data_IF_460975428219
#
_entry.id   IF_460975428219
#
_cell.length_a   1.000
_cell.length_b   1.000
_cell.length_c   1.000
_cell.angle_alpha   90.00
_cell.angle_beta   90.00
_cell.angle_gamma   90.00
#
_symmetry.space_group_name_H-M   'P 1'
#
loop_
_entity.id
_entity.type
_entity.pdbx_description
1 polymer ?
#
# COMPACT_ATOMS: atom_id res chain seq x y z
N UNK A 1 18.85 24.45 -4.00
CA UNK A 1 18.79 23.18 -4.70
C UNK A 1 17.69 23.01 -3.45
N UNK A 2 16.70 21.99 -4.24
CA UNK A 2 15.55 21.34 -4.04
C UNK A 2 16.70 19.73 -3.00
N UNK A 3 15.72 19.43 -1.95
CA UNK A 3 16.54 18.29 -1.39
C UNK A 3 16.27 17.38 -1.84
N UNK A 4 17.22 16.60 -2.09
CA UNK A 4 17.16 14.93 -2.96
C UNK A 4 17.76 13.71 -1.98
N UNK A 5 17.49 12.88 -2.29
CA UNK A 5 17.76 11.38 -1.56
C UNK A 5 19.15 11.04 -2.01
N UNK A 6 19.84 10.69 -0.60
CA UNK A 6 21.92 10.44 -1.30
C UNK A 6 21.82 9.78 -0.36
N UNK A 7 22.98 9.19 0.00
CA UNK A 7 23.77 8.22 1.01
C UNK A 7 22.74 6.86 1.29
N UNK A 8 22.40 6.43 0.20
CA UNK A 8 20.94 5.42 0.14
C UNK A 8 21.79 4.41 0.79
N UNK A 9 21.25 3.54 2.36
CA UNK A 9 22.00 2.28 2.77
C UNK A 9 20.60 1.41 2.24
N UNK A 10 20.83 0.06 2.09
CA UNK A 10 19.90 -0.87 2.06
C UNK A 10 20.22 -2.40 2.63
N UNK A 11 19.88 -3.12 3.20
CA UNK A 11 19.79 -3.97 3.96
C UNK A 11 18.81 -5.01 3.43
N UNK A 12 19.48 -6.62 3.61
CA UNK A 12 18.26 -7.31 3.58
C UNK A 12 17.95 -7.65 4.49
N UNK A 13 16.40 -7.75 4.78
CA UNK A 13 15.43 -7.59 5.87
C UNK A 13 14.15 -8.69 5.72
N UNK A 14 13.70 -9.36 6.96
CA UNK A 14 12.72 -10.22 7.08
C UNK A 14 11.69 -9.92 8.45
N UNK A 15 10.79 -9.83 7.92
CA UNK A 15 9.43 -10.03 9.13
C UNK A 15 8.69 -11.30 9.49
N UNK A 16 8.09 -11.56 10.03
CA UNK A 16 6.96 -12.85 10.44
C UNK A 16 5.63 -11.99 10.09
N UNK A 17 4.80 -12.19 9.53
CA UNK A 17 3.39 -11.75 9.70
C UNK A 17 2.69 -13.16 9.63
N UNK A 18 2.43 -13.52 11.44
CA UNK A 18 2.17 -14.64 11.62
C UNK A 18 2.94 -16.00 11.26
N UNK A 19 2.39 -17.06 10.13
CA UNK A 19 2.98 -17.97 10.14
C UNK A 19 3.63 -17.62 8.82
N UNK A 20 3.51 -16.61 8.27
CA UNK A 20 4.33 -16.12 7.13
C UNK A 20 5.45 -15.69 7.09
N UNK A 21 7.04 -15.63 6.88
CA UNK A 21 8.04 -14.92 6.45
C UNK A 21 7.99 -14.50 5.47
N UNK A 22 8.23 -13.32 5.32
CA UNK A 22 8.27 -11.88 4.53
C UNK A 22 9.76 -11.61 4.30
N UNK A 23 10.16 -11.46 2.89
CA UNK A 23 11.32 -11.31 2.56
C UNK A 23 11.32 -9.98 2.55
N UNK A 24 12.26 -8.47 2.53
CA UNK A 24 12.54 -7.38 1.74
C UNK A 24 13.80 -6.47 1.65
N UNK A 25 14.04 -5.86 1.97
CA UNK A 25 15.24 -4.31 1.74
C UNK A 25 14.38 -3.40 2.41
N UNK A 26 15.01 -3.12 3.24
CA UNK A 26 14.71 -1.74 4.30
C UNK A 26 16.08 -1.10 4.06
N UNK A 27 15.45 0.26 3.89
CA UNK A 27 16.13 1.30 2.92
C UNK A 27 15.79 2.42 4.02
N UNK A 28 16.99 3.39 4.35
CA UNK A 28 17.07 4.80 4.40
C UNK A 28 18.02 5.66 3.90
N UNK A 29 18.01 6.40 3.68
CA UNK A 29 18.93 7.83 2.95
C UNK A 29 19.03 8.77 3.66
N UNK A 30 19.93 9.60 3.60
CA UNK A 30 19.82 11.40 3.42
C UNK A 30 19.14 11.74 3.01
N UNK A 31 18.42 12.58 3.46
CA UNK A 31 17.48 13.93 3.11
C UNK A 31 17.55 15.59 3.81
N UNK A 32 18.04 16.31 3.11
CA UNK A 32 18.02 17.52 3.81
C UNK A 32 19.50 17.51 4.92
N UNK A 33 19.26 17.67 6.07
CA UNK A 33 19.94 17.51 7.16
C UNK A 33 19.91 16.02 7.72
N UNK A 34 18.63 15.52 7.44
CA UNK A 34 17.64 14.38 8.11
C UNK A 34 19.28 12.90 7.44
N UNK A 35 19.72 12.03 8.50
CA UNK A 35 21.03 11.14 7.99
C UNK A 35 20.16 10.50 8.12
N UNK A 36 20.72 8.64 7.20
CA UNK A 36 19.92 7.38 7.28
C UNK A 36 20.18 7.20 8.62
N UNK A 37 21.09 7.57 9.66
CA UNK A 37 21.63 7.15 11.14
C UNK A 37 21.15 8.25 11.87
N UNK A 38 20.74 9.32 11.52
CA UNK A 38 19.60 10.19 12.35
C UNK A 38 19.41 9.74 14.24
N UNK A 39 18.87 9.09 13.97
CA UNK A 39 18.56 8.45 15.77
C UNK A 39 17.28 9.33 16.43
N UNK A 40 17.18 9.68 17.34
CA UNK A 40 16.50 10.03 18.72
C UNK A 40 16.35 11.53 17.89
N UNK A 41 17.41 11.94 17.83
CA UNK A 41 17.97 13.44 17.39
C UNK A 41 17.01 14.13 16.56
N UNK A 42 16.38 15.33 16.14
CA UNK A 42 15.64 15.69 15.63
C UNK A 42 16.60 16.33 14.30
N UNK A 43 16.66 16.59 13.24
CA UNK A 43 17.95 17.00 11.90
C UNK A 43 17.73 18.63 12.17
N UNK A 44 18.20 19.26 12.07
CA UNK A 44 18.23 20.88 12.39
C UNK A 44 17.24 21.83 11.27
N UNK A 45 16.99 21.08 10.46
CA UNK A 45 16.34 21.54 9.19
C UNK A 45 14.87 21.27 9.24
N UNK A 46 14.30 19.85 10.06
CA UNK A 46 12.93 19.64 10.13
C UNK A 46 12.29 20.48 10.30
N UNK A 47 12.16 22.10 10.59
CA UNK A 47 11.27 22.87 10.77
C UNK A 47 10.49 22.61 11.26
N UNK A 48 9.75 21.70 12.40
CA UNK A 48 8.70 21.87 13.28
C UNK A 48 7.70 21.12 12.51
N UNK A 49 7.87 19.72 11.59
CA UNK A 49 7.60 19.38 10.71
C UNK A 49 7.34 19.48 9.30
N UNK A 50 7.50 20.57 9.42
CA UNK A 50 7.72 21.67 7.67
C UNK A 50 9.12 21.42 6.89
N UNK A 51 9.52 20.02 6.92
CA UNK A 51 10.95 20.41 6.23
C UNK A 51 10.77 20.61 4.27
N UNK A 52 11.62 21.15 4.13
CA UNK A 52 11.20 20.90 2.33
C UNK A 52 11.80 19.68 1.52
N UNK A 53 11.31 18.11 2.23
CA UNK A 53 12.05 17.16 2.22
C UNK A 53 10.75 17.02 0.88
N UNK A 54 11.11 15.89 -0.01
CA UNK A 54 10.18 15.57 -0.99
C UNK A 54 8.98 14.38 -0.36
N UNK A 55 7.91 14.13 -0.77
CA UNK A 55 6.91 13.27 -0.11
C UNK A 55 6.85 11.94 -0.99
N UNK A 56 6.99 12.24 -2.62
CA UNK A 56 7.09 11.11 -3.88
C UNK A 56 8.51 10.50 -3.96
N UNK A 57 8.72 9.36 -3.94
CA UNK A 57 9.73 8.80 -4.01
C UNK A 57 9.33 7.89 -5.22
N UNK A 58 10.49 7.18 -6.18
CA UNK A 58 10.42 6.52 -6.79
C UNK A 58 11.32 4.86 -6.46
N UNK A 59 11.40 3.64 -6.38
CA UNK A 59 12.15 2.41 -5.89
C UNK A 59 12.62 1.51 -7.23
N UNK A 60 13.81 1.40 -7.26
CA UNK A 60 14.26 0.60 -8.66
C UNK A 60 14.54 -0.37 -7.92
N UNK A 61 14.57 -1.34 -8.75
CA UNK A 61 15.64 -2.87 -8.51
C UNK A 61 15.20 -2.93 -10.13
N UNK A 62 16.87 -3.62 -10.09
CA UNK A 62 17.76 -4.12 -10.90
C UNK A 62 17.48 -3.50 -12.44
N UNK A 63 17.31 -2.23 -12.11
CA UNK A 63 17.39 -0.91 -13.08
C UNK A 63 15.49 -0.84 -13.84
N UNK A 64 15.17 -1.08 -13.09
CA UNK A 64 13.40 -0.96 -13.32
C UNK A 64 12.49 -0.65 -12.04
N UNK A 65 11.66 0.89 -12.39
CA UNK A 65 10.88 1.52 -11.75
C UNK A 65 9.66 0.16 -11.08
N UNK A 66 10.14 -0.17 -9.87
CA UNK A 66 9.26 -1.27 -9.12
C UNK A 66 7.84 -0.70 -8.39
N UNK A 67 8.53 0.36 -7.24
CA UNK A 67 7.38 0.45 -6.81
C UNK A 67 7.23 2.07 -6.79
N UNK A 68 6.19 3.24 -6.33
CA UNK A 68 6.45 4.44 -5.90
C UNK A 68 5.74 4.20 -4.02
N UNK A 69 6.72 5.28 -3.37
CA UNK A 69 6.37 5.65 -2.62
C UNK A 69 5.73 7.28 -2.03
N UNK A 70 4.72 7.48 -1.65
CA UNK A 70 4.48 8.70 -1.18
C UNK A 70 4.81 8.91 0.73
N UNK A 71 5.47 9.68 1.15
CA UNK A 71 6.15 9.72 2.68
C UNK A 71 5.33 10.68 3.28
N UNK A 72 4.61 10.54 3.75
CA UNK A 72 3.89 12.20 4.86
C UNK A 72 4.32 11.69 6.29
N UNK A 73 4.28 12.95 6.69
CA UNK A 73 4.03 12.63 8.38
C UNK A 73 3.35 13.75 9.14
N UNK A 74 2.88 13.57 9.99
CA UNK A 74 2.23 14.41 10.86
C UNK A 74 3.33 15.50 11.23
N UNK A 75 2.79 16.99 11.46
CA UNK A 75 3.34 18.59 12.37
C UNK A 75 3.77 17.97 13.62
N UNK A 76 2.86 17.13 14.22
CA UNK A 76 2.54 16.95 15.74
C UNK A 76 3.20 15.92 16.84
N UNK A 77 4.31 15.31 15.68
CA UNK A 77 4.73 14.18 16.30
C UNK A 77 5.98 13.57 15.64
N UNK A 78 6.83 13.16 16.71
CA UNK A 78 8.30 13.20 15.65
C UNK A 78 8.92 12.43 15.15
N UNK A 79 8.37 12.35 13.49
CA UNK A 79 8.62 11.77 12.35
C UNK A 79 9.27 11.92 11.40
N UNK A 80 10.60 12.68 11.73
CA UNK A 80 11.79 12.74 11.00
C UNK A 80 12.16 11.42 10.61
N UNK A 81 12.55 10.37 11.64
CA UNK A 81 12.77 9.63 11.54
C UNK A 81 12.18 8.90 10.32
N UNK A 82 10.47 8.56 10.17
CA UNK A 82 9.64 8.13 9.02
C UNK A 82 10.03 8.75 7.56
N UNK A 83 10.56 10.08 7.91
CA UNK A 83 10.90 11.02 6.25
C UNK A 83 11.92 10.41 5.49
N UNK A 84 12.83 9.61 5.94
CA UNK A 84 14.17 8.82 5.06
C UNK A 84 14.02 7.32 5.25
N UNK A 85 12.89 6.34 5.41
CA UNK A 85 12.71 5.31 5.39
C UNK A 85 11.93 4.48 4.72
N UNK A 86 12.12 3.30 4.06
CA UNK A 86 10.90 2.61 3.57
C UNK A 86 11.23 0.93 3.81
N UNK A 87 10.71 0.19 3.37
CA UNK A 87 10.72 -0.98 3.62
C UNK A 87 9.81 -1.79 2.21
N UNK A 88 10.95 -2.03 1.33
CA UNK A 88 10.12 -2.86 -0.18
C UNK A 88 10.02 -4.40 0.10
N UNK A 89 8.78 -5.11 0.24
CA UNK A 89 7.91 -6.32 0.09
C UNK A 89 9.07 -7.02 -1.26
N UNK A 90 9.53 -7.93 -1.43
CA UNK A 90 9.87 -9.39 -2.00
C UNK A 90 9.01 -10.07 -2.08
N UNK A 91 8.15 -9.95 -1.02
CA UNK A 91 7.43 -11.55 -0.87
C UNK A 91 7.93 -12.79 0.21
N UNK A 92 7.70 -13.96 -0.29
CA UNK A 92 8.09 -15.19 0.35
C UNK A 92 9.04 -15.86 -0.39
N UNK A 93 9.50 -15.82 -1.87
CA UNK A 93 10.79 -16.00 -2.64
C UNK A 93 11.28 -15.61 -3.55
N UNK A 94 12.00 -14.18 -2.61
CA UNK A 94 12.89 -13.38 -3.19
C UNK A 94 14.22 -13.94 -4.04
N UNK A 95 14.52 -13.05 -5.11
CA UNK A 95 15.86 -13.54 -5.84
C UNK A 95 16.72 -13.61 -4.48
N UNK A 96 17.68 -14.23 -5.52
CA UNK A 96 19.00 -14.07 -4.43
C UNK A 96 20.06 -12.72 -4.53
N UNK A 97 19.89 -11.76 -4.78
CA UNK A 97 20.54 -10.38 -5.18
C UNK A 97 19.59 -9.37 -5.68
N UNK A 98 19.33 -8.08 -5.35
CA UNK A 98 19.06 -7.03 -5.94
C UNK A 98 19.60 -5.99 -5.84
N UNK A 99 19.80 -5.08 -6.72
CA UNK A 99 20.47 -3.57 -7.05
C UNK A 99 19.44 -2.59 -6.66
N UNK A 100 19.19 -1.38 -5.97
CA UNK A 100 18.77 -0.72 -5.23
C UNK A 100 19.18 0.75 -5.64
N UNK A 101 18.29 1.01 -6.40
CA UNK A 101 18.34 2.93 -6.12
C UNK A 101 17.32 3.61 -6.04
N UNK A 102 17.37 4.30 -5.57
CA UNK A 102 16.09 5.77 -5.56
C UNK A 102 15.89 6.98 -6.18
N UNK A 103 14.88 7.78 -6.09
CA UNK A 103 15.28 9.07 -6.40
C UNK A 103 13.73 9.71 -6.30
N UNK A 104 13.55 10.74 -5.81
CA UNK A 104 12.44 11.37 -5.35
C UNK A 104 11.71 12.40 -6.60
N UNK A 105 10.50 12.89 -6.38
CA UNK A 105 9.94 14.32 -7.12
C UNK A 105 10.18 14.96 -6.52
N UNK A 106 11.03 16.26 -6.91
CA UNK A 106 11.32 17.76 -6.21
C UNK A 106 9.37 17.94 -6.37
N UNK A 107 9.48 18.94 -5.54
CA UNK A 107 8.46 19.67 -5.63
C UNK A 107 7.98 20.37 -6.83
N UNK A 108 8.63 20.80 -7.31
CA UNK A 108 8.45 21.21 -8.89
C UNK A 108 8.23 20.74 -9.98
N UNK A 109 7.98 19.30 -9.55
CA UNK A 109 7.49 18.13 -10.72
C UNK A 109 8.82 17.45 -11.16
N UNK A 110 9.81 18.17 -12.02
CA UNK A 110 10.37 17.17 -12.11
C UNK A 110 10.94 15.80 -11.31
N UNK A 111 11.76 14.53 -12.14
CA UNK A 111 12.25 14.03 -10.76
C UNK A 111 13.57 14.32 -10.66
N UNK A 112 14.32 14.18 -9.47
CA UNK A 112 15.53 14.20 -9.06
C UNK A 112 16.24 13.15 -9.40
N UNK A 113 17.90 13.65 -9.20
CA UNK A 113 18.81 12.38 -9.23
C UNK A 113 18.41 11.02 -8.96
N UNK A 114 19.27 9.92 -9.11
CA UNK A 114 19.00 8.72 -8.30
C UNK A 114 20.20 9.01 -7.41
N UNK A 115 20.11 7.93 -6.71
CA UNK A 115 20.62 7.81 -5.40
C UNK A 115 22.22 7.08 -5.73
N UNK A 116 22.93 6.86 -5.08
CA UNK A 116 23.82 5.12 -5.32
C UNK A 116 23.33 4.37 -4.99
N UNK A 117 23.56 3.48 -6.37
CA UNK A 117 22.90 2.01 -6.00
C UNK A 117 23.54 1.06 -5.60
N UNK A 118 23.04 0.16 -4.59
CA UNK A 118 23.51 -0.79 -3.22
C UNK A 118 22.86 -2.00 -3.79
N UNK A 119 24.14 -2.98 -3.81
CA UNK A 119 23.90 -3.86 -4.04
C UNK A 119 23.32 -4.54 -2.54
N UNK A 120 22.06 -5.69 -2.83
CA UNK A 120 21.54 -6.03 -1.21
C UNK A 120 22.08 -7.77 -1.71
N UNK A 121 22.49 -8.85 -0.92
CA UNK A 121 22.22 -10.07 -0.92
C UNK A 121 21.08 -10.66 -0.03
N UNK A 122 20.61 -11.54 -0.11
CA UNK A 122 18.84 -11.72 0.51
C UNK A 122 19.54 -12.86 1.28
N UNK A 123 20.55 -13.55 0.81
CA UNK A 123 21.37 -14.54 2.11
C UNK A 123 21.87 -14.50 3.29
N UNK A 124 22.22 -12.25 3.32
CA UNK A 124 22.30 -11.76 4.33
C UNK A 124 21.27 -11.70 5.30
N UNK A 125 19.83 -12.16 5.09
CA UNK A 125 18.74 -11.50 5.32
C UNK A 125 18.40 -11.77 6.92
N UNK A 126 18.16 -10.27 7.94
CA UNK A 126 18.22 -10.43 8.93
C UNK A 126 16.69 -10.73 9.43
N UNK A 127 16.25 -10.30 10.88
CA UNK A 127 14.84 -9.84 11.14
C UNK A 127 14.92 -8.14 11.17
N UNK A 128 14.07 -8.09 10.62
CA UNK A 128 13.61 -6.19 10.38
C UNK A 128 13.92 -5.69 11.42
N UNK A 129 15.05 -4.58 11.37
CA UNK A 129 15.19 -3.91 12.72
C UNK A 129 13.58 -3.50 12.96
N UNK A 130 13.34 -3.54 14.24
CA UNK A 130 12.06 -2.70 14.79
C UNK A 130 12.55 -1.01 15.59
N UNK A 131 12.31 -0.14 15.76
CA UNK A 131 12.46 1.34 15.57
C UNK A 131 11.64 2.30 16.11
N UNK A 132 11.26 1.71 17.72
CA UNK A 132 10.43 2.44 18.62
C UNK A 132 10.47 4.78 18.64
N UNK A 133 9.48 4.82 18.27
CA UNK A 133 9.46 6.40 18.19
C UNK A 133 9.01 7.04 19.81
N UNK A 134 9.66 7.95 20.74
CA UNK A 134 9.15 8.33 21.92
C UNK A 134 7.88 9.05 21.34
N UNK A 135 6.86 9.01 22.19
CA UNK A 135 5.17 9.45 22.19
C UNK A 135 5.19 10.83 23.06
N UNK A 136 4.65 11.48 22.52
CA UNK A 136 3.48 12.46 22.83
C UNK A 136 2.33 11.20 23.03
N UNK A 137 1.26 12.28 23.99
CA UNK A 137 0.02 11.77 23.92
C UNK A 137 -0.83 12.38 23.03
N UNK A 138 -1.57 11.29 22.24
CA UNK A 138 -2.45 11.41 21.75
C UNK A 138 -3.70 11.65 21.93
N UNK A 139 -4.27 13.23 21.17
CA UNK A 139 -6.06 13.48 22.07
C UNK A 139 -6.60 12.47 21.03
N UNK A 140 -7.95 11.51 21.80
CA UNK A 140 -8.57 10.69 20.61
C UNK A 140 -9.93 11.48 20.25
N UNK A 141 -9.38 11.56 18.73
CA UNK A 141 -10.81 12.13 18.14
C UNK A 141 -11.66 10.63 18.02
N UNK A 142 -12.74 11.48 18.50
CA UNK A 142 -14.27 10.80 18.15
C UNK A 142 -14.13 9.88 17.78
N UNK A 143 -13.89 8.31 17.45
CA UNK A 143 -13.60 7.33 15.92
C UNK A 143 -15.36 7.06 15.54
N UNK A 144 -15.55 7.62 14.54
CA UNK A 144 -16.58 7.08 13.87
C UNK A 144 -15.90 5.94 12.64
N UNK A 145 -16.61 5.10 12.79
CA UNK A 145 -16.77 4.05 11.48
C UNK A 145 -16.29 4.41 9.82
N UNK A 146 -15.20 3.66 9.66
CA UNK A 146 -14.35 4.08 8.75
C UNK A 146 -14.73 3.37 7.90
N UNK A 147 -14.81 3.95 6.70
CA UNK A 147 -15.40 3.25 5.10
C UNK A 147 -14.93 3.32 3.96
N UNK A 148 -14.21 2.97 3.05
CA UNK A 148 -14.32 3.23 1.46
C UNK A 148 -14.24 1.90 0.67
N UNK A 149 -13.96 2.25 -0.81
CA UNK A 149 -13.00 1.30 -1.91
C UNK A 149 -13.26 2.46 -2.90
N UNK A 150 -12.21 1.24 -4.11
CA UNK A 150 -11.52 1.82 -5.56
C UNK A 150 -12.95 2.14 -5.98
N UNK A 151 -13.13 3.85 -6.45
CA UNK A 151 -13.99 4.30 -7.06
C UNK A 151 -13.45 3.88 -8.72
N UNK A 152 -12.31 4.40 -8.97
CA UNK A 152 -11.58 4.25 -10.09
C UNK A 152 -9.76 3.74 -9.96
N UNK A 153 -9.97 2.83 -10.81
CA UNK A 153 -10.52 1.40 -11.24
C UNK A 153 -12.00 1.02 -10.62
N UNK A 154 -13.04 0.80 -11.31
CA UNK A 154 -14.21 0.82 -10.41
C UNK A 154 -14.03 -0.93 -9.40
N UNK A 155 -14.20 -1.14 -8.33
CA UNK A 155 -13.99 -2.53 -7.68
C UNK A 155 -15.19 -3.07 -8.27
N UNK A 156 -14.81 -4.57 -7.46
CA UNK A 156 -15.55 -5.77 -7.94
C UNK A 156 -17.14 -5.60 -6.95
N UNK A 157 -16.52 -4.84 -5.62
CA UNK A 157 -17.49 -4.34 -4.45
C UNK A 157 -18.27 -3.81 -5.19
N UNK A 158 -18.32 -2.63 -5.29
CA UNK A 158 -18.95 -1.54 -6.13
C UNK A 158 -19.62 -2.08 -7.51
N UNK A 159 -19.05 -2.83 -7.96
CA UNK A 159 -19.32 -2.86 -9.44
C UNK A 159 -21.13 -4.28 -8.93
N UNK A 160 -20.78 -5.00 -8.00
CA UNK A 160 -21.87 -6.03 -7.58
C UNK A 160 -22.17 -6.14 -6.71
N UNK A 161 -22.16 -4.71 -5.58
CA UNK A 161 -22.83 -4.48 -4.63
C UNK A 161 -23.64 -3.13 -4.64
N UNK A 162 -22.94 -2.43 -5.18
CA UNK A 162 -23.43 -0.50 -5.01
C UNK A 162 -24.08 -0.84 -6.50
N UNK A 163 -23.56 -0.64 -7.51
CA UNK A 163 -23.69 -0.32 -8.52
C UNK A 163 -24.63 -1.74 -9.15
N UNK A 164 -25.10 -2.77 -8.74
CA UNK A 164 -25.85 -4.05 -8.95
C UNK A 164 -25.56 -4.41 -10.52
N UNK A 165 -24.61 -4.49 -10.62
CA UNK A 165 -23.62 -4.33 -12.60
C UNK A 165 -24.65 -5.77 -12.69
N UNK A 166 -25.81 -5.74 -14.08
CA UNK A 166 -25.94 -6.87 -14.97
C UNK A 166 -25.79 -8.35 -14.91
N UNK A 167 -23.99 -7.82 -15.57
CA UNK A 167 -23.21 -9.28 -15.69
C UNK A 167 -23.49 -9.90 -14.68
N UNK A 168 -23.11 -11.49 -15.42
CA UNK A 168 -23.40 -12.65 -14.79
C UNK A 168 -23.11 -13.13 -13.53
N UNK A 169 -21.75 -12.78 -13.66
CA UNK A 169 -20.74 -12.90 -12.15
C UNK A 169 -21.38 -12.06 -11.42
N UNK A 170 -21.45 -10.44 -11.19
CA UNK A 170 -22.01 -9.43 -10.72
C UNK A 170 -23.15 -10.34 -9.91
N UNK A 171 -24.04 -10.98 -10.61
CA UNK A 171 -25.27 -11.28 -10.07
C UNK A 171 -25.33 -12.31 -9.37
N UNK A 172 -23.86 -13.76 -9.65
CA UNK A 172 -23.80 -14.69 -8.92
C UNK A 172 -23.32 -14.04 -7.27
N UNK A 173 -22.05 -12.85 -7.29
CA UNK A 173 -21.54 -12.39 -6.71
C UNK A 173 -22.62 -12.24 -5.31
N UNK A 174 -23.45 -11.31 -5.61
CA UNK A 174 -24.11 -10.76 -5.19
C UNK A 174 -25.02 -11.66 -4.05
N UNK A 175 -25.63 -13.13 -4.95
CA UNK A 175 -26.16 -14.43 -4.59
C UNK A 175 -25.62 -15.25 -3.91
N UNK A 176 -24.35 -14.74 -3.58
CA UNK A 176 -23.14 -15.87 -2.36
C UNK A 176 -23.09 -14.84 -1.77
N UNK A 177 -22.88 -13.88 -1.52
CA UNK A 177 -22.41 -12.38 -0.59
C UNK A 177 -23.42 -12.90 0.28
N UNK A 178 -23.56 -12.42 1.75
CA UNK A 178 -24.23 -12.34 2.68
C UNK A 178 -24.14 -10.99 3.51
N UNK A 179 -23.26 -10.58 2.93
CA UNK A 179 -23.02 -8.93 3.48
C UNK A 179 -23.58 -8.05 1.96
N UNK A 180 -24.01 -6.65 2.44
CA UNK A 180 -24.09 -5.79 1.18
C UNK A 180 -23.62 -4.41 1.40
N UNK A 181 -22.10 -4.49 2.00
CA UNK A 181 -21.95 -3.71 2.87
C UNK A 181 -20.58 -3.14 1.90
N UNK A 182 -20.39 -2.76 0.90
CA UNK A 182 -19.72 -2.51 -0.44
C UNK A 182 -18.41 -1.88 0.33
N UNK A 183 -18.51 -1.11 1.26
CA UNK A 183 -17.61 -0.10 1.73
C UNK A 183 -16.39 -0.85 2.85
N UNK A 184 -16.99 -2.17 3.00
CA UNK A 184 -16.42 -2.45 4.46
C UNK A 184 -15.75 -4.52 3.99
N UNK A 185 -15.25 -4.12 3.02
CA UNK A 185 -14.32 -5.67 2.92
C UNK A 185 -13.48 -5.80 3.33
N UNK A 186 -13.74 -6.43 4.73
CA UNK A 186 -12.91 -6.63 5.74
C UNK A 186 -12.29 -7.85 5.84
N UNK A 187 -11.61 -8.25 6.65
CA UNK A 187 -11.23 -9.81 7.33
C UNK A 187 -11.99 -10.25 8.15
N UNK A 188 -12.59 -11.38 8.40
CA UNK A 188 -13.30 -12.15 9.47
C UNK A 188 -13.17 -11.85 10.99
N UNK A 189 -13.69 -11.03 12.10
CA UNK A 189 -13.10 -10.83 13.14
C UNK A 189 -12.86 -9.75 13.48
N UNK A 190 -11.91 -9.86 14.80
CA UNK A 190 -11.51 -8.59 15.50
C UNK A 190 -9.66 -9.07 15.50
N UNK A 191 -8.93 -8.51 15.31
CA UNK A 191 -7.68 -8.37 16.08
C UNK A 191 -7.06 -7.66 16.99
N UNK A 192 -7.22 -8.08 18.67
CA UNK A 192 -6.13 -7.66 19.35
C UNK A 192 -5.07 -6.89 19.29
N UNK A 193 -4.52 -7.07 17.91
CA UNK A 193 -3.26 -6.00 17.91
C UNK A 193 -3.36 -5.41 16.31
N UNK A 194 -3.05 -4.05 16.09
CA UNK A 194 -3.34 -3.36 14.79
C UNK A 194 -2.13 -3.90 14.13
N UNK A 195 -2.07 -4.09 12.42
CA UNK A 195 -1.66 -4.55 11.49
C UNK A 195 -0.16 -3.28 11.97
N UNK A 196 -0.07 -2.22 12.38
CA UNK A 196 0.45 -1.44 12.17
C UNK A 196 1.77 -1.17 13.11
N UNK A 197 2.85 -1.38 12.43
CA UNK A 197 3.92 -1.36 12.75
C UNK A 197 4.20 0.01 12.92
N UNK A 198 4.27 0.56 14.22
CA UNK A 198 4.44 2.24 14.49
C UNK A 198 5.98 2.18 14.63
N UNK A 199 6.99 1.15 14.05
CA UNK A 199 8.39 1.33 14.79
C UNK A 199 8.69 1.98 13.38
N UNK A 200 8.14 1.91 11.99
CA UNK A 200 8.42 2.01 10.92
C UNK A 200 7.56 2.70 9.90
N UNK A 201 6.44 2.98 10.29
CA UNK A 201 4.85 3.73 9.40
C UNK A 201 4.49 2.56 8.45
N UNK A 202 4.63 1.17 9.16
CA UNK A 202 4.34 0.28 7.83
C UNK A 202 2.99 -0.59 7.98
N UNK A 203 2.07 -0.80 7.38
CA UNK A 203 1.05 -1.78 7.46
C UNK A 203 1.49 -3.50 7.35
N UNK A 204 1.59 -4.15 8.33
CA UNK A 204 2.24 -5.85 8.32
C UNK A 204 0.63 -6.56 8.02
N UNK A 205 -0.23 -6.03 6.76
CA UNK A 205 -1.56 -6.85 6.00
C UNK A 205 -1.50 -8.38 6.04
N UNK A 206 -0.51 -8.77 6.02
CA UNK A 206 -0.03 -10.31 6.34
C UNK A 206 -1.02 -11.07 7.26
N UNK A 207 -0.72 -10.29 8.40
CA UNK A 207 -1.17 -10.32 9.69
C UNK A 207 -2.30 -10.75 9.95
N UNK A 208 -3.04 -9.94 8.78
CA UNK A 208 -4.88 -10.10 9.60
C UNK A 208 -5.84 -10.97 8.12
N UNK A 209 -4.82 -10.58 7.24
CA UNK A 209 -5.61 -11.32 5.74
C UNK A 209 -4.34 -12.59 5.68
N UNK A 210 -4.44 -14.35 6.44
CA UNK A 210 -3.84 -15.05 5.73
C UNK A 210 -4.30 -15.92 5.09
N UNK A 211 -5.64 -15.73 4.68
CA UNK A 211 -6.41 -16.36 3.96
C UNK A 211 -5.85 -16.32 2.36
N UNK A 212 -6.18 -16.93 1.26
CA UNK A 212 -5.23 -17.14 0.10
C UNK A 212 -6.77 -16.75 -0.81
N UNK A 213 -7.86 -16.22 -0.46
CA UNK A 213 -8.89 -15.57 -0.96
C UNK A 213 -9.45 -13.85 -1.40
N UNK A 214 -8.44 -13.41 -1.93
CA UNK A 214 -8.23 -11.62 -1.69
C UNK A 214 -9.49 -11.03 -1.69
N UNK A 215 -10.16 -11.48 -2.93
CA UNK A 215 -11.03 -9.92 -3.26
C UNK A 215 -12.29 -10.42 -2.21
N UNK A 216 -12.37 -11.25 -0.58
CA UNK A 216 -13.02 -11.01 0.21
C UNK A 216 -12.62 -10.92 1.02
N UNK A 217 -11.11 -10.53 1.13
CA UNK A 217 -10.44 -10.81 2.54
C UNK A 217 -10.05 -12.00 3.57
N UNK A 218 -11.14 -13.21 2.58
CA UNK A 218 -11.23 -14.58 3.32
C UNK A 218 -12.34 -14.19 4.01
N UNK A 219 -12.89 -13.62 3.58
CA UNK A 219 -14.07 -12.93 5.27
C UNK A 219 -15.81 -13.90 4.21
N UNK A 220 -16.18 -15.00 4.55
CA UNK A 220 -17.27 -15.16 4.30
C UNK A 220 -18.74 -14.07 3.69
N UNK A 221 -18.73 -13.47 4.43
CA UNK A 221 -20.42 -12.46 4.14
C UNK A 221 -19.44 -11.89 2.54
N UNK A 222 -18.46 -12.01 2.23
CA UNK A 222 -18.51 -11.47 0.71
C UNK A 222 -17.69 -12.41 -0.31
N UNK A 223 -17.86 -13.76 0.36
CA UNK A 223 -17.20 -14.75 -0.76
C UNK A 223 -17.34 -14.55 -2.44
N UNK A 224 -18.63 -13.85 -3.02
CA UNK A 224 -19.53 -13.81 -4.19
C UNK A 224 -17.35 -13.11 -4.59
N UNK A 225 -16.85 -12.45 -4.14
CA UNK A 225 -16.46 -11.34 -4.56
C UNK A 225 -15.03 -12.44 -5.14
N UNK A 226 -14.93 -13.25 -4.69
CA UNK A 226 -13.78 -14.55 -4.93
C UNK A 226 -13.86 -15.23 -6.28
N UNK A 227 -15.32 -15.36 -6.87
CA UNK A 227 -15.14 -15.45 -8.48
C UNK A 227 -14.18 -15.34 -9.04
N UNK A 228 -13.56 -16.24 -9.82
CA UNK A 228 -12.96 -15.74 -11.20
C UNK A 228 -14.09 -16.03 -12.31
N UNK A 229 -12.88 -15.99 -13.34
CA UNK A 229 -13.90 -15.51 -14.63
C UNK A 229 -14.37 -16.69 -15.33
N UNK A 230 -13.47 -18.01 -15.24
CA UNK A 230 -13.56 -19.55 -15.37
C UNK A 230 -14.73 -20.31 -14.44
N UNK A 231 -15.29 -19.22 -13.61
CA UNK A 231 -16.39 -20.07 -12.85
C UNK A 231 -17.81 -20.40 -13.74
N UNK A 232 -17.99 -20.07 -14.73
CA UNK A 232 -19.31 -20.12 -15.41
C UNK A 232 -20.08 -18.88 -15.97
N UNK A 233 -19.79 -17.96 -14.92
CA UNK A 233 -20.14 -16.74 -14.72
C UNK A 233 -19.47 -16.14 -15.65
N UNK A 234 -18.76 -16.18 -16.52
CA UNK A 234 -18.41 -15.10 -17.67
C UNK A 234 -17.17 -14.33 -16.56
N UNK A 235 -16.72 -12.80 -17.16
CA UNK A 235 -15.69 -12.31 -16.33
C UNK A 235 -16.30 -11.14 -15.88
N UNK A 236 -15.19 -10.71 -14.61
CA UNK A 236 -16.08 -9.27 -13.70
C UNK A 236 -15.98 -8.02 -15.01
N UNK A 237 -16.55 -7.73 -14.76
CA UNK A 237 -16.72 -5.97 -15.56
C UNK A 237 -15.23 -5.35 -15.24
N UNK A 238 -14.56 -4.67 -16.64
CA UNK A 238 -13.34 -4.56 -16.22
C UNK A 238 -13.22 -2.72 -16.74
N UNK A 239 -12.37 -1.95 -15.93
CA UNK A 239 -12.09 -0.62 -16.34
C UNK A 239 -11.06 -0.54 -17.15
N UNK A 240 -11.03 0.46 -18.38
CA UNK A 240 -9.57 0.99 -19.41
C UNK A 240 -8.51 1.75 -18.55
N UNK A 241 -7.22 1.07 -18.05
CA UNK A 241 -6.29 2.50 -17.14
C UNK A 241 -5.17 2.65 -18.51
N UNK A 242 -5.32 3.93 -18.38
CA UNK A 242 -4.83 4.43 -19.60
C UNK A 242 -3.82 5.00 -19.09
N UNK A 243 -2.29 5.68 -19.14
CA UNK A 243 -1.26 6.17 -18.84
C UNK A 243 -1.19 7.57 -19.59
N UNK A 244 -1.22 8.55 -18.61
CA UNK A 244 -1.54 10.02 -19.10
C UNK A 244 0.24 10.59 -18.30
N UNK A 245 0.59 11.08 -19.87
CA UNK A 245 2.38 11.23 -19.61
C UNK A 245 3.17 9.96 -18.47
N UNK A 246 2.81 8.87 -18.92
CA UNK A 246 3.63 7.56 -18.41
C UNK A 246 2.66 7.02 -16.76
N UNK A 247 1.95 7.90 -16.13
CA UNK A 247 1.22 7.86 -14.85
C UNK A 247 0.04 7.23 -15.13
N UNK A 248 -0.37 6.21 -13.80
CA UNK A 248 -1.77 5.80 -13.70
C UNK A 248 -2.17 6.78 -12.59
N UNK A 249 -3.58 6.55 -12.68
CA UNK A 249 -4.02 7.32 -11.40
C UNK A 249 -5.10 6.42 -11.10
N UNK A 250 -5.65 6.62 -9.42
CA UNK A 250 -6.58 6.17 -8.95
C UNK A 250 -7.40 6.54 -8.27
N UNK A 251 -8.85 6.71 -8.14
CA UNK A 251 -9.89 7.64 -7.18
C UNK A 251 -10.15 6.79 -6.11
N UNK A 252 -9.72 6.63 -4.62
CA UNK A 252 -10.27 5.96 -3.70
C UNK A 252 -11.30 6.51 -3.31
N UNK A 253 -12.38 6.05 -3.05
CA UNK A 253 -13.74 7.06 -2.31
C UNK A 253 -13.85 6.47 -1.10
N UNK A 254 -14.17 7.00 -0.15
CA UNK A 254 -14.28 7.45 1.19
C UNK A 254 -15.44 7.98 1.91
N UNK A 255 -16.47 6.74 2.47
CA UNK A 255 -17.62 7.30 3.27
C UNK A 255 -17.60 8.09 4.11
N UNK A 256 -16.23 7.82 4.98
CA UNK A 256 -15.46 8.05 6.33
C UNK A 256 -13.97 7.95 6.04
N UNK A 257 -13.23 8.76 5.38
CA UNK A 257 -11.88 9.20 5.76
C UNK A 257 -11.17 9.39 6.79
N UNK A 258 -9.99 8.58 6.98
CA UNK A 258 -9.85 8.68 8.11
C UNK A 258 -8.35 9.03 8.03
N UNK A 259 -7.57 10.01 8.71
CA UNK A 259 -5.64 10.36 7.40
C UNK A 259 -5.18 10.66 9.37
N UNK A 260 -3.86 10.15 9.12
CA UNK A 260 -3.40 9.74 10.53
C UNK A 260 -1.74 9.15 10.90
N UNK A 261 -1.16 9.37 11.46
CA UNK A 261 0.46 8.69 11.72
C UNK A 261 0.59 7.58 11.51
N UNK A 262 -0.64 6.16 11.35
CA UNK A 262 -0.90 5.28 11.26
C UNK A 262 -1.92 5.20 9.93
N UNK A 263 -2.29 5.27 8.81
CA UNK A 263 -2.81 4.94 8.02
C UNK A 263 -1.87 4.92 6.47
N UNK A 264 -2.57 3.63 6.04
CA UNK A 264 -1.53 3.57 4.77
C UNK A 264 -2.51 3.00 3.62
N UNK A 265 -2.12 3.13 2.54
CA UNK A 265 -2.70 2.40 1.30
C UNK A 265 -1.50 1.55 0.79
N UNK A 266 -1.82 0.45 0.05
CA UNK A 266 -0.24 -0.79 -0.43
C UNK A 266 -1.43 -1.05 -1.62
N UNK A 267 -0.81 -0.85 -2.74
CA UNK A 267 -1.73 -1.19 -4.20
C UNK A 267 -0.78 -2.27 -4.45
N UNK A 268 -1.22 -3.37 -4.59
CA UNK A 268 -0.97 -4.89 -5.76
C UNK A 268 -1.39 -4.49 -6.48
N UNK A 269 -0.91 -5.44 -7.90
CA UNK A 269 -1.12 -5.66 -9.14
C UNK A 269 -0.94 -7.56 -9.53
N UNK A 270 -1.82 -8.07 -10.13
CA UNK A 270 -1.54 -9.39 -11.00
C UNK A 270 0.09 -9.13 -11.66
N UNK A 271 0.07 -10.50 -11.23
CA UNK A 271 1.91 -11.00 -12.42
C UNK A 271 1.37 -10.58 -13.61
N UNK A 272 2.58 -10.34 -14.69
CA UNK A 272 2.14 -10.53 -16.16
C UNK A 272 1.91 -11.62 -16.71
N UNK A 273 1.07 -11.71 -17.55
CA UNK A 273 0.08 -12.74 -18.20
C UNK A 273 -0.44 -13.74 -16.85
N UNK A 274 -1.34 -12.82 -15.77
CA UNK A 274 -2.29 -13.70 -15.04
C UNK A 274 -3.58 -14.23 -16.19
N UNK A 275 -3.59 -15.18 -15.57
CA UNK A 275 -4.98 -15.93 -15.95
C UNK A 275 -6.28 -15.63 -15.26
N UNK A 276 -7.49 -14.63 -16.22
CA UNK A 276 -8.51 -14.46 -15.21
C UNK A 276 -9.45 -15.57 -14.75
N UNK A 277 -9.32 -16.86 -14.99
CA UNK A 277 -9.88 -17.45 -14.42
C UNK A 277 -9.67 -18.24 -13.06
N UNK A 278 -8.13 -17.61 -13.09
CA UNK A 278 -7.78 -18.05 -11.56
C UNK A 278 -8.20 -17.06 -10.58
N UNK A 279 -8.59 -17.18 -9.33
CA UNK A 279 -9.04 -16.45 -8.47
C UNK A 279 -7.53 -15.69 -8.24
N UNK A 280 -8.48 -14.83 -7.38
CA UNK A 280 -6.99 -13.32 -6.79
C UNK A 280 -6.76 -13.81 -5.40
N UNK A 281 -5.63 -14.47 -5.75
CA UNK A 281 -4.75 -15.27 -4.41
C UNK A 281 -3.05 -14.28 -4.25
N UNK A 282 -2.49 -14.50 -3.09
CA UNK A 282 -1.23 -14.12 -2.90
C UNK A 282 -0.11 -14.10 -4.01
N UNK A 283 -0.30 -15.96 -4.29
CA UNK A 283 0.53 -16.66 -5.72
C UNK A 283 0.29 -15.65 -6.91
N UNK A 284 -0.49 -15.37 -7.28
CA UNK A 284 -1.12 -14.68 -8.91
C UNK A 284 -0.48 -13.16 -8.15
N UNK A 285 -0.37 -12.28 -7.14
CA UNK A 285 0.35 -11.50 -7.51
C UNK A 285 1.65 -11.11 -7.02
N UNK A 286 1.83 -9.80 -7.55
CA UNK A 286 3.22 -9.24 -7.43
C UNK A 286 3.53 -9.33 -5.95
N UNK A 287 4.79 -8.88 -5.57
CA UNK A 287 4.74 -9.32 -4.19
C UNK A 287 4.59 -7.85 -3.59
N UNK A 288 5.86 -7.22 -4.54
CA UNK A 288 6.15 -5.75 -4.08
C UNK A 288 4.82 -4.95 -4.67
N UNK A 289 4.31 -3.82 -3.83
CA UNK A 289 3.06 -3.19 -3.90
C UNK A 289 3.45 -2.31 -4.56
N UNK A 290 3.38 -2.23 -5.92
CA UNK A 290 3.70 -1.07 -7.31
C UNK A 290 3.84 0.55 -6.58
N UNK A 291 2.65 0.24 -5.64
CA UNK A 291 2.31 1.85 -5.06
C UNK A 291 2.06 1.76 -3.60
N UNK A 292 2.80 2.55 -2.89
CA UNK A 292 2.74 2.37 -1.03
C UNK A 292 2.39 4.02 -0.86
N UNK A 293 1.57 4.85 0.09
CA UNK A 293 1.25 5.62 0.71
C UNK A 293 1.41 5.39 2.15
N UNK A 294 2.09 6.15 2.75
CA UNK A 294 2.33 6.65 4.41
C UNK A 294 1.41 7.67 4.75
N UNK A 295 0.84 7.50 6.13
CA UNK A 295 0.37 8.33 6.85
C UNK A 295 -1.07 9.33 6.23
N UNK A 296 -0.66 9.36 5.09
CA UNK A 296 -1.56 9.80 3.92
C UNK A 296 -1.73 11.58 4.06
N UNK A 297 -1.86 11.53 2.72
CA UNK A 297 -1.48 13.83 2.07
C UNK A 297 -2.68 14.16 2.29
N UNK A 298 -4.12 13.45 2.67
CA UNK A 298 -5.15 14.15 2.83
C UNK A 298 -5.78 14.67 3.72
N UNK A 299 -7.51 14.95 4.55
CA UNK A 299 -8.25 15.65 4.97
C UNK A 299 -9.20 14.85 5.83
N UNK A 300 -9.40 14.55 7.00
CA UNK A 300 -10.89 13.88 7.42
C UNK A 300 -11.99 14.79 6.51
N UNK A 301 -11.92 15.55 5.98
CA UNK A 301 -13.10 16.11 5.19
C UNK A 301 -12.91 15.21 4.07
N UNK A 302 -11.73 14.77 3.29
CA UNK A 302 -11.82 14.40 2.08
C UNK A 302 -13.15 12.97 1.90
N UNK A 303 -13.78 13.14 0.67
CA UNK A 303 -14.92 11.82 0.40
C UNK A 303 -14.18 11.32 -0.65
N UNK A 304 -13.24 11.72 -1.64
CA UNK A 304 -12.57 10.98 -2.46
C UNK A 304 -11.00 11.60 -2.86
N UNK A 305 -9.86 11.27 -2.56
CA UNK A 305 -8.57 11.21 -2.95
C UNK A 305 -7.94 10.11 -4.03
N UNK A 306 -6.82 11.07 -4.68
CA UNK A 306 -6.62 10.30 -6.46
C UNK A 306 -5.36 10.10 -5.76
N UNK A 307 -4.43 8.55 -6.51
CA UNK A 307 -3.19 8.02 -5.78
C UNK A 307 -2.68 7.70 -7.35
N UNK A 308 -1.31 8.06 -7.51
CA UNK A 308 -0.97 8.44 -9.11
C UNK A 308 0.47 7.85 -8.67
N UNK A 309 0.71 6.64 -9.97
CA UNK A 309 2.20 5.45 -9.94
C UNK A 309 2.23 6.20 -11.39
N UNK A 310 4.05 6.32 -11.49
CA UNK A 310 4.58 5.41 -12.66
C UNK A 310 5.00 4.13 -12.99
N UNK A 311 4.63 3.23 -11.55
CA UNK A 311 5.39 2.04 -11.66
C UNK A 311 4.75 0.87 -12.80
N UNK A 312 3.87 1.54 -13.23
CA UNK A 312 3.05 0.11 -13.96
C UNK A 312 3.33 0.30 -15.44
N UNK A 313 4.46 1.10 -15.71
CA UNK A 313 5.16 1.17 -17.73
C UNK A 313 4.96 0.34 -18.72
N UNK A 314 4.92 -0.75 -17.84
CA UNK A 314 4.77 -1.92 -19.15
C UNK A 314 4.02 -3.55 -18.45
N UNK A 315 3.11 -2.81 -18.02
CA UNK A 315 1.68 -3.87 -17.89
C UNK A 315 0.81 -3.71 -19.23
N UNK A 316 0.36 -5.25 -19.52
CA UNK A 316 -0.68 -4.82 -20.89
C UNK A 316 -1.36 -6.08 -20.56
N UNK A 317 -3.05 -5.02 -21.29
CA UNK A 317 -4.24 -6.11 -21.42
C UNK A 317 -4.43 -6.34 -20.11
N UNK A 318 -5.26 -7.51 -19.78
CA UNK A 318 -6.06 -7.48 -18.51
C UNK A 318 -5.38 -8.27 -17.29
N UNK A 319 -5.68 -7.42 -16.01
CA UNK A 319 -5.25 -7.31 -14.63
C UNK A 319 -6.06 -6.99 -14.09
N UNK A 320 -5.68 -7.42 -12.60
CA UNK A 320 -6.15 -6.89 -11.31
C UNK A 320 -5.46 -6.25 -10.31
N UNK A 321 -6.10 -5.33 -10.10
CA UNK A 321 -5.70 -4.16 -9.06
C UNK A 321 -6.41 -4.34 -7.40
N UNK A 322 -4.94 -4.22 -6.82
CA UNK A 322 -5.75 -4.92 -5.61
C UNK A 322 -5.20 -3.61 -4.40
N UNK A 323 -6.07 -2.67 -3.85
CA UNK A 323 -5.79 -1.83 -2.53
C UNK A 323 -5.97 -2.41 -1.89
N UNK A 324 -4.97 -2.21 -0.57
CA UNK A 324 -5.15 -2.63 0.84
C UNK A 324 -5.11 -0.76 1.59
N UNK A 325 -6.23 -0.96 2.20
CA UNK A 325 -6.01 0.30 3.11
C UNK A 325 -6.27 -0.10 4.39
N UNK A 326 -5.14 0.35 5.38
CA UNK A 326 -5.68 0.46 7.13
C UNK A 326 -4.54 0.94 7.77
N UNK A 327 -4.61 0.58 9.12
CA UNK A 327 -3.91 1.44 10.41
C UNK A 327 -4.93 1.38 11.30
N UNK A 328 -4.60 1.70 12.40
CA UNK A 328 -4.91 1.94 13.91
C UNK A 328 -4.62 3.33 14.10
N UNK A 329 -5.50 3.65 15.59
CA UNK A 329 -5.20 4.92 16.31
C UNK A 329 -5.08 4.79 17.97
N UNK A 330 -4.49 5.26 18.17
CA UNK A 330 -4.26 4.89 19.86
C UNK A 330 -5.53 5.04 20.57
N UNK A 331 -6.29 4.75 21.16
CA UNK A 331 -7.30 4.93 22.24
C UNK A 331 -8.64 4.56 21.98
N UNK A 332 -8.77 4.08 21.30
CA UNK A 332 -10.54 3.82 20.74
C UNK A 332 -10.31 2.30 21.23
N UNK A 333 -11.49 1.56 21.73
CA UNK A 333 -11.70 -0.20 21.60
C UNK A 333 -11.90 -0.62 20.14
N UNK A 334 -11.50 -0.16 19.07
CA UNK A 334 -11.04 -0.75 18.28
C UNK A 334 -9.94 -0.85 17.92
N UNK A 335 -9.00 -2.78 18.07
CA UNK A 335 -8.16 -2.87 16.87
C UNK A 335 -8.28 -2.49 15.47
N UNK A 336 -7.01 -2.31 15.05
CA UNK A 336 -6.77 -1.94 13.95
C UNK A 336 -7.54 -2.32 13.07
N UNK A 337 -7.80 -1.26 12.01
CA UNK A 337 -8.43 -1.75 10.80
C UNK A 337 -8.24 -1.89 9.04
N UNK A 338 -8.74 -2.47 8.59
CA UNK A 338 -7.73 -3.08 7.43
C UNK A 338 -8.97 -3.08 6.24
N UNK A 339 -9.20 -2.79 5.15
CA UNK A 339 -10.23 -2.67 4.42
C UNK A 339 -9.81 -3.74 2.71
N UNK A 340 -9.97 -4.02 2.00
CA UNK A 340 -9.30 -4.78 0.57
C UNK A 340 -10.54 -4.06 -0.21
N UNK A 341 -9.78 -3.75 -1.41
CA UNK A 341 -10.62 -3.56 -2.86
C UNK A 341 -9.92 -4.15 -3.82
N UNK A 342 -10.76 -4.99 -4.70
CA UNK A 342 -10.32 -5.45 -6.26
C UNK A 342 -10.87 -4.72 -7.39
N UNK A 343 -10.00 -4.50 -8.48
CA UNK A 343 -11.11 -3.86 -9.76
C UNK A 343 -10.00 -4.44 -10.71
N UNK A 344 -10.75 -4.62 -11.59
CA UNK A 344 -10.56 -5.72 -13.18
C UNK A 344 -10.24 -4.60 -13.75
N UNK A 345 -9.19 -4.36 -14.40
CA UNK A 345 -8.91 -3.59 -15.51
C UNK A 345 -7.85 -4.37 -16.99
N UNK A 346 -8.23 -3.03 -17.74
CA UNK A 346 -7.52 -3.52 -18.52
C UNK A 346 -6.21 -2.25 -19.34
N UNK A 347 -4.88 -3.01 -19.59
CA UNK A 347 -4.09 -1.90 -19.44
C UNK A 347 -4.01 -1.70 -21.21
N UNK A 348 -3.85 -0.40 -21.36
CA UNK A 348 -3.81 0.02 -22.84
C UNK A 348 -2.45 0.73 -23.72
#
# INVERSE_FOLDING_TARGET
MQPYPEDLRADATYRDDGEIKLEGISLTWQIGQNAPDQGETQPPDWNNGRPAYPHHYEVWLDGRPTQTVDVYWATWYPHWQAANRHWVCLGETPAGQYRVKIRARHADGPWGPFTNEVTVDTSTSQPYKQFIPQRAAESAEGGRERHGSLEFPVSRAIRAIRDEDDARICQEARRLNTSTTWQEVVPPGTVADPPWNEERGYLEYRKFFQGADVASAANPAFKGLDLAGGDGHGDWPISTLEAVDGRHTFTYNYRQNHMGPKWTHQWFITKEGWDPARRISWDVLEPTPFMVEHHGGGTHGDQELQYTTEALVNRRGRHAIVNIWGGGDAGHDFAGEFFVSVADVDFR
#
